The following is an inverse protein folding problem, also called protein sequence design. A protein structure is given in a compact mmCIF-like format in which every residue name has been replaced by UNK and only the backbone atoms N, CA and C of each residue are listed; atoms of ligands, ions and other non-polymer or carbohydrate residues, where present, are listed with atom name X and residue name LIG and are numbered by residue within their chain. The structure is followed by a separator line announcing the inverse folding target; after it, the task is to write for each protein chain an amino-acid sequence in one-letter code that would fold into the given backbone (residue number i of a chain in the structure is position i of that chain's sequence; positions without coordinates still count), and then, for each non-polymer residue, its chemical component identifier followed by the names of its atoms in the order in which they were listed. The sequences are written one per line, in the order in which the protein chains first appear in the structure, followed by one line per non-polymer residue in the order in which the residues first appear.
data_IF_430726670284
#
_entry.id   IF_430726670284
#
_cell.length_a   1.000
_cell.length_b   1.000
_cell.length_c   1.000
_cell.angle_alpha   90.00
_cell.angle_beta   90.00
_cell.angle_gamma   90.00
#
_symmetry.space_group_name_H-M   'P 1'
#
loop_
_entity.id
_entity.type
_entity.pdbx_description
1 polymer ?
#
# COMPACT_ATOMS: atom_id res chain seq x y z
N UNK A 1 -23.98 -6.62 -11.54
CA UNK A 1 -24.62 -7.94 -11.35
C UNK A 1 -24.24 -8.22 -10.42
N UNK A 2 -22.87 -8.25 -9.54
CA UNK A 2 -22.22 -9.26 -8.48
C UNK A 2 -23.28 -9.06 -6.79
N UNK A 3 -24.06 -7.96 -7.01
CA UNK A 3 -24.78 -7.82 -5.79
C UNK A 3 -25.95 -8.56 -5.98
N UNK A 4 -27.00 -9.19 -7.38
CA UNK A 4 -27.95 -10.07 -7.69
C UNK A 4 -26.96 -11.07 -6.95
N UNK A 5 -25.86 -11.86 -6.64
CA UNK A 5 -25.44 -12.95 -6.69
C UNK A 5 -24.94 -12.81 -5.15
N UNK A 6 -24.64 -12.06 -4.44
CA UNK A 6 -24.90 -11.93 -2.95
C UNK A 6 -23.23 -12.19 -3.07
N UNK A 7 -22.02 -11.67 -4.24
CA UNK A 7 -20.97 -11.88 -4.71
C UNK A 7 -20.05 -10.38 -4.05
N UNK A 8 -18.87 -10.10 -3.71
CA UNK A 8 -18.49 -8.88 -3.32
C UNK A 8 -17.69 -8.54 -4.82
N UNK A 9 -17.29 -7.40 -5.10
CA UNK A 9 -16.33 -6.70 -5.74
C UNK A 9 -15.06 -6.63 -5.51
N UNK A 10 -14.22 -7.42 -6.17
CA UNK A 10 -12.57 -6.91 -5.81
C UNK A 10 -11.97 -6.66 -6.27
N UNK A 11 -11.20 -4.92 -6.00
CA UNK A 11 -10.44 -4.28 -6.77
C UNK A 11 -8.99 -3.96 -6.67
N UNK A 12 -8.20 -4.36 -7.79
CA UNK A 12 -7.00 -3.73 -7.17
C UNK A 12 -7.07 -2.17 -7.80
N UNK A 13 -6.85 -1.83 -6.45
CA UNK A 13 -7.07 -0.02 -6.72
C UNK A 13 -6.30 0.71 -6.98
N UNK A 14 -6.11 0.71 -8.59
CA UNK A 14 -4.70 1.29 -9.69
C UNK A 14 -5.39 2.49 -10.61
N UNK A 15 -5.38 3.69 -10.43
CA UNK A 15 -5.41 4.49 -11.16
C UNK A 15 -3.67 4.50 -12.57
N UNK A 16 -3.79 3.90 -13.60
CA UNK A 16 -3.01 3.93 -14.16
C UNK A 16 -2.92 5.08 -14.84
N UNK A 17 -3.61 6.22 -15.40
CA UNK A 17 -2.79 7.77 -16.03
C UNK A 17 -2.01 7.97 -14.70
N UNK A 18 -2.31 8.02 -13.61
CA UNK A 18 -1.42 8.99 -12.43
C UNK A 18 -0.29 7.76 -11.77
N UNK A 19 -0.07 6.75 -12.19
CA UNK A 19 1.05 5.32 -11.82
C UNK A 19 1.42 5.66 -13.14
N UNK A 20 1.05 5.64 -14.45
CA UNK A 20 1.96 5.23 -15.33
C UNK A 20 3.01 4.39 -15.21
N UNK A 21 4.75 4.54 -15.75
CA UNK A 21 5.55 3.42 -15.47
C UNK A 21 6.31 3.53 -13.90
N UNK A 22 5.58 3.82 -13.25
CA UNK A 22 6.11 4.09 -11.67
C UNK A 22 6.56 2.95 -10.91
N UNK A 23 7.52 2.86 -10.40
CA UNK A 23 8.04 1.65 -10.15
C UNK A 23 8.54 1.52 -8.39
N UNK A 24 8.60 2.64 -7.69
CA UNK A 24 8.51 2.80 -6.51
C UNK A 24 7.50 4.00 -6.06
N UNK A 25 7.36 3.75 -4.69
CA UNK A 25 6.29 4.69 -4.01
C UNK A 25 6.76 6.41 -4.31
N UNK A 26 6.05 7.24 -4.66
CA UNK A 26 6.21 8.80 -5.34
C UNK A 26 6.68 9.32 -3.59
N UNK A 27 8.12 9.66 -3.86
CA UNK A 27 8.26 9.98 -2.08
C UNK A 27 9.85 10.50 -2.23
N UNK A 28 10.47 10.59 -0.63
CA UNK A 28 11.84 10.61 -0.53
C UNK A 28 12.83 9.79 -1.15
N UNK A 29 12.42 8.30 -1.06
CA UNK A 29 13.35 7.08 -1.48
C UNK A 29 13.32 7.06 -3.10
N UNK A 30 12.28 7.39 -3.80
CA UNK A 30 12.02 7.46 -5.09
C UNK A 30 13.09 8.70 -6.01
N UNK A 31 12.97 9.71 -5.48
CA UNK A 31 13.44 10.67 -5.85
C UNK A 31 15.11 10.92 -5.66
N UNK A 32 15.33 10.08 -4.39
CA UNK A 32 16.80 9.73 -3.98
C UNK A 32 17.59 8.96 -4.53
N UNK A 33 16.99 8.25 -4.90
CA UNK A 33 17.38 6.53 -6.01
C UNK A 33 17.13 6.81 -7.54
N UNK A 34 16.74 8.20 -7.93
CA UNK A 34 16.18 8.46 -9.34
C UNK A 34 15.31 7.01 -9.83
N UNK A 35 14.45 6.91 -8.91
CA UNK A 35 13.31 6.05 -9.67
C UNK A 35 12.13 6.63 -9.98
N UNK A 36 10.95 6.22 -10.53
CA UNK A 36 9.90 6.80 -11.06
C UNK A 36 8.75 6.41 -10.06
N UNK A 37 8.51 7.70 -9.94
CA UNK A 37 7.62 7.46 -8.62
C UNK A 37 6.00 6.89 -9.16
N UNK A 38 5.36 5.99 -7.98
CA UNK A 38 3.67 5.98 -8.10
C UNK A 38 3.11 6.88 -7.14
N UNK A 39 2.50 7.84 -7.11
CA UNK A 39 1.66 8.46 -6.74
C UNK A 39 0.63 8.41 -5.24
N UNK A 40 0.54 8.09 -4.26
CA UNK A 40 -0.58 7.61 -3.31
C UNK A 40 -1.88 7.87 -4.04
N UNK A 41 -2.00 9.04 -4.23
CA UNK A 41 -2.97 9.24 -5.37
C UNK A 41 -4.40 8.50 -6.22
N UNK A 42 -2.61 7.53 -6.85
CA UNK A 42 -3.34 6.77 -7.77
C UNK A 42 -3.78 5.36 -7.36
N UNK A 43 -4.22 5.35 -6.01
CA UNK A 43 -4.53 4.11 -5.21
C UNK A 43 -6.00 4.94 -4.48
N UNK A 44 -5.40 6.02 -3.87
CA UNK A 44 -6.51 6.67 -2.84
C UNK A 44 -7.59 7.14 -3.97
N UNK A 45 -7.44 7.62 -5.17
CA UNK A 45 -9.02 8.41 -6.42
C UNK A 45 -9.72 6.71 -6.36
N UNK A 46 -9.19 5.91 -6.43
CA UNK A 46 -9.86 4.59 -7.13
C UNK A 46 -10.67 3.91 -5.89
N UNK A 47 -10.17 3.96 -4.28
CA UNK A 47 -10.46 3.59 -3.55
C UNK A 47 -11.96 4.41 -3.35
N UNK A 48 -11.76 5.88 -3.21
CA UNK A 48 -13.10 6.93 -3.35
C UNK A 48 -14.06 6.91 -4.10
N UNK A 49 -13.70 6.65 -5.25
CA UNK A 49 -14.83 6.18 -6.67
C UNK A 49 -15.05 4.87 -5.96
N UNK A 50 -14.88 3.93 -5.59
CA UNK A 50 -15.31 2.66 -5.66
C UNK A 50 -16.37 3.05 -4.43
N UNK A 51 -15.65 3.39 -3.33
CA UNK A 51 -16.71 3.74 -2.03
C UNK A 51 -18.27 4.11 -2.79
N UNK A 52 -18.08 5.65 -3.64
CA UNK A 52 -19.07 6.19 -3.82
C UNK A 52 -19.85 4.90 -5.06
N UNK A 53 -19.16 4.06 -5.50
CA UNK A 53 -19.87 2.97 -6.53
C UNK A 53 -20.79 2.45 -5.87
N UNK A 54 -20.00 1.89 -4.14
CA UNK A 54 -20.86 0.89 -3.68
C UNK A 54 -21.52 1.55 -3.07
N UNK A 55 -22.08 2.88 -2.05
CA UNK A 55 -22.91 3.71 -2.04
C UNK A 55 -23.93 4.02 -2.45
N UNK A 56 -23.70 3.93 -3.59
CA UNK A 56 -24.92 4.23 -5.10
C UNK A 56 -25.21 2.88 -5.24
N UNK A 57 -24.66 1.98 -5.46
CA UNK A 57 -25.25 0.62 -5.78
C UNK A 57 -25.63 -0.43 -4.56
N UNK A 58 -25.34 -0.03 -3.53
CA UNK A 58 -25.80 -1.16 -2.42
C UNK A 58 -24.77 -2.48 -2.43
N UNK A 59 -23.36 -2.66 -3.25
CA UNK A 59 -22.64 -3.94 -3.50
C UNK A 59 -21.74 -3.97 -2.80
N UNK A 60 -21.09 -4.61 -2.21
CA UNK A 60 -20.18 -4.93 -1.23
C UNK A 60 -18.79 -4.79 -2.34
N UNK A 61 -18.18 -3.99 -1.73
CA UNK A 61 -17.08 -3.79 -2.67
C UNK A 61 -15.99 -3.82 -1.39
N UNK A 62 -14.69 -4.96 -2.10
CA UNK A 62 -13.65 -4.92 -1.27
C UNK A 62 -12.11 -5.06 -2.16
N UNK A 63 -11.49 -3.32 -1.31
CA UNK A 63 -10.02 -3.20 -1.96
C UNK A 63 -9.13 -4.22 -1.29
N UNK A 64 -8.28 -4.51 -2.69
CA UNK A 64 -7.10 -4.99 -2.24
C UNK A 64 -5.83 -4.23 -1.78
N UNK A 65 -5.11 -5.89 -1.05
CA UNK A 65 -3.69 -4.77 -0.58
C UNK A 65 -3.41 -3.63 -0.49
N UNK A 66 -3.94 -2.92 0.56
CA UNK A 66 -4.06 -1.37 0.54
C UNK A 66 -2.64 -1.51 1.15
N UNK A 67 -2.10 -0.08 0.51
CA UNK A 67 -1.04 0.72 1.11
C UNK A 67 -0.77 1.89 1.30
N UNK A 68 -2.02 3.02 0.94
CA UNK A 68 -1.93 4.06 1.30
C UNK A 68 -2.71 4.23 2.65
N UNK A 69 -2.12 5.46 2.98
CA UNK A 69 -2.53 6.00 4.48
C UNK A 69 -4.26 6.58 3.62
N UNK A 70 -4.63 7.26 3.31
CA UNK A 70 -5.53 8.37 2.67
C UNK A 70 -6.52 6.97 2.07
N UNK A 71 -6.25 5.84 1.74
CA UNK A 71 -7.36 4.65 1.68
C UNK A 71 -7.76 3.90 2.83
N UNK A 72 -6.71 3.90 3.45
CA UNK A 72 -7.55 3.61 5.34
C UNK A 72 -8.46 4.42 5.72
N UNK A 73 -8.02 5.79 5.56
CA UNK A 73 -8.67 7.09 6.08
C UNK A 73 -10.37 7.04 5.06
N UNK A 74 -10.48 6.70 3.86
CA UNK A 74 -11.85 6.59 2.76
C UNK A 74 -12.10 5.63 3.49
N UNK A 75 -11.95 4.45 3.72
CA UNK A 75 -12.44 2.86 4.15
C UNK A 75 -12.92 3.26 5.45
N UNK A 76 -12.18 4.27 6.86
CA UNK A 76 -12.90 3.98 7.90
C UNK A 76 -13.99 4.97 7.67
N UNK A 77 -13.84 6.49 6.85
CA UNK A 77 -15.13 6.80 6.58
C UNK A 77 -16.08 6.07 6.36
N UNK A 78 -16.33 5.49 4.65
CA UNK A 78 -16.90 4.50 4.37
C UNK A 78 -17.63 3.80 5.45
N UNK A 79 -17.18 2.88 6.44
CA UNK A 79 -17.77 2.44 7.15
C UNK A 79 -18.31 2.89 8.19
N UNK A 80 -18.13 4.13 8.59
CA UNK A 80 -19.24 4.97 9.34
C UNK A 80 -20.16 5.48 8.89
N UNK A 81 -20.56 5.58 7.20
CA UNK A 81 -21.52 5.85 6.70
C UNK A 81 -22.79 4.32 6.33
N UNK A 82 -22.00 3.31 6.78
CA UNK A 82 -22.54 2.03 6.59
C UNK A 82 -22.60 1.89 5.42
N UNK A 83 -21.56 1.63 4.52
CA UNK A 83 -21.06 1.63 3.04
C UNK A 83 -20.63 0.37 3.07
N UNK A 84 -21.06 -0.79 2.31
CA UNK A 84 -20.89 -2.19 2.27
C UNK A 84 -19.53 -1.92 1.85
N UNK A 85 -18.25 -1.98 2.33
CA UNK A 85 -17.35 -2.12 2.12
C UNK A 85 -16.46 -2.75 3.33
N UNK A 86 -14.67 -3.16 2.62
CA UNK A 86 -13.94 -3.81 3.25
C UNK A 86 -12.20 -3.61 2.84
N UNK A 87 -11.21 -4.19 2.94
CA UNK A 87 -10.17 -4.10 2.40
C UNK A 87 -9.05 -4.98 3.72
N UNK A 88 -7.76 -4.98 2.32
CA UNK A 88 -7.16 -6.14 3.06
C UNK A 88 -5.66 -5.35 2.95
N UNK A 89 -4.49 -5.91 3.65
CA UNK A 89 -3.03 -5.27 3.75
C UNK A 89 -2.09 -6.31 3.48
N UNK A 90 -0.83 -6.51 3.01
CA UNK A 90 -0.13 -7.42 2.75
C UNK A 90 0.80 -7.81 3.84
N UNK A 91 1.51 -8.65 4.49
CA UNK A 91 2.53 -8.90 5.47
C UNK A 91 3.66 -7.61 5.10
N UNK A 92 3.76 -8.03 3.75
CA UNK A 92 5.22 -6.34 3.70
C UNK A 92 4.80 -4.72 3.85
N UNK A 93 3.66 -4.85 3.44
CA UNK A 93 3.16 -3.40 3.92
C UNK A 93 2.69 -3.12 5.26
N UNK A 94 3.14 -4.16 6.34
CA UNK A 94 2.80 -3.87 8.11
C UNK A 94 4.41 -3.54 8.27
N UNK A 95 5.43 -4.39 7.64
CA UNK A 95 6.71 -4.95 8.15
C UNK A 95 7.97 -3.55 7.65
N UNK A 96 7.52 -3.32 6.12
CA UNK A 96 8.84 -2.99 5.25
C UNK A 96 7.73 -1.50 4.82
N UNK A 97 8.92 -0.74 4.67
CA UNK A 97 8.49 0.96 4.02
C UNK A 97 9.41 0.99 2.59
N UNK A 98 9.27 2.11 2.29
CA UNK A 98 10.18 2.42 1.01
C UNK A 98 11.61 2.68 1.02
N UNK A 99 11.75 2.99 2.27
CA UNK A 99 13.30 2.74 2.86
C UNK A 99 14.20 1.57 2.34
N UNK A 100 13.61 0.24 2.53
CA UNK A 100 13.84 -0.85 2.29
C UNK A 100 14.54 -0.55 0.80
N UNK A 101 14.00 -0.06 -0.12
CA UNK A 101 14.58 -0.20 -1.34
C UNK A 101 15.68 0.73 -1.53
N UNK A 102 16.25 1.59 -0.40
CA UNK A 102 17.61 1.87 -0.49
C UNK A 102 18.40 0.78 0.18
N UNK A 103 18.20 -0.32 0.65
CA UNK A 103 18.25 -1.31 1.15
C UNK A 103 18.71 -1.58 2.60
N UNK A 104 19.24 -2.65 2.96
CA UNK A 104 18.98 -3.34 4.23
C UNK A 104 19.71 -1.75 4.97
N UNK A 105 20.94 -1.83 5.16
CA UNK A 105 21.79 -0.86 6.51
C UNK A 105 20.63 0.56 6.14
N UNK A 106 20.03 0.82 5.39
CA UNK A 106 19.00 1.90 5.64
C UNK A 106 17.88 2.15 6.45
N UNK A 107 17.42 1.04 5.73
CA UNK A 107 16.23 0.56 6.86
C UNK A 107 16.02 0.27 8.19
N UNK A 108 17.41 -0.44 8.09
CA UNK A 108 17.94 -0.63 9.77
C UNK A 108 17.78 -0.04 10.58
N UNK A 109 19.08 1.24 10.11
CA UNK A 109 18.86 2.52 10.29
C UNK A 109 18.16 3.26 10.67
N UNK A 110 16.66 3.19 9.90
CA UNK A 110 15.48 4.21 10.34
C UNK A 110 14.33 3.31 10.79
N UNK A 111 13.33 2.73 9.65
CA UNK A 111 12.20 2.22 9.88
C UNK A 111 12.33 1.18 10.28
N UNK A 112 13.23 0.19 10.21
CA UNK A 112 13.45 -1.03 10.60
C UNK A 112 13.75 -1.22 12.27
N UNK A 113 13.66 -0.06 12.70
CA UNK A 113 14.42 -0.05 14.41
C UNK A 113 13.70 -0.86 14.88
N UNK A 114 12.29 -0.97 14.82
CA UNK A 114 11.28 -1.44 15.79
C UNK A 114 10.85 -3.03 15.43
N UNK A 115 11.08 -3.01 14.06
CA UNK A 115 10.48 -4.81 13.33
C UNK A 115 11.70 -5.88 14.45
N UNK A 116 11.44 -6.84 14.76
CA UNK A 116 12.08 -8.00 15.75
C UNK A 116 12.95 -7.70 17.37
N UNK A 117 12.01 -6.47 17.89
CA UNK A 117 12.66 -6.14 19.32
C UNK A 117 12.16 -7.20 20.31
N UNK A 118 11.76 -8.35 20.30
CA UNK A 118 11.24 -9.85 21.16
C UNK A 118 12.76 -10.39 21.76
N UNK A 119 13.05 -10.43 20.47
CA UNK A 119 13.98 -12.39 20.67
C UNK A 119 15.57 -12.22 19.96
N UNK A 120 15.56 -11.11 18.83
CA UNK A 120 16.53 -11.42 18.14
C UNK A 120 17.81 -10.07 18.22
N UNK A 121 19.06 -10.81 18.33
CA UNK A 121 20.57 -9.93 18.58
C UNK A 121 20.73 -9.44 17.06
N UNK A 122 20.96 -8.13 17.16
CA UNK A 122 21.35 -7.45 16.06
C UNK A 122 22.59 -8.15 15.05
N UNK A 123 23.22 -9.03 15.46
CA UNK A 123 23.58 -9.89 14.72
C UNK A 123 22.89 -10.91 13.53
N UNK A 124 21.49 -10.98 13.29
CA UNK A 124 20.38 -11.70 12.60
C UNK A 124 19.80 -11.55 11.66
N UNK A 125 19.71 -10.23 11.66
CA UNK A 125 19.16 -9.59 10.66
C UNK A 125 19.34 -9.68 9.22
N UNK A 126 18.24 -10.05 7.82
CA UNK A 126 18.57 -9.88 7.32
C UNK A 126 18.88 -9.04 6.09
N UNK A 127 20.10 -8.74 4.83
CA UNK A 127 20.70 -8.52 4.23
C UNK A 127 20.33 -7.86 3.02
N UNK A 128 20.35 -7.07 2.42
CA UNK A 128 19.85 -7.12 1.00
C UNK A 128 20.16 -5.61 0.94
N UNK A 129 20.60 -5.66 -0.62
CA UNK A 129 21.06 -4.67 -1.47
C UNK A 129 20.36 -3.02 -1.79
N UNK A 130 20.39 -2.22 -2.18
CA UNK A 130 19.81 -1.20 -2.46
C UNK A 130 19.26 -1.28 -4.36
N UNK A 131 18.30 -1.10 -4.47
CA UNK A 131 17.45 -1.97 -5.67
C UNK A 131 17.67 -2.94 -6.17
N UNK A 132 17.12 -4.08 -5.36
CA UNK A 132 16.40 -5.31 -4.63
C UNK A 132 15.45 -5.49 -5.36
N UNK A 133 15.14 -6.18 -6.65
CA UNK A 133 13.69 -6.14 -7.33
C UNK A 133 12.73 -7.18 -6.65
N UNK A 134 13.58 -7.45 -5.87
CA UNK A 134 12.24 -8.61 -5.01
C UNK A 134 11.47 -7.28 -4.29
N UNK A 135 11.80 -5.71 -4.07
CA UNK A 135 11.31 -4.66 -3.35
C UNK A 135 10.41 -4.31 -4.13
N UNK A 136 10.01 -5.05 -5.37
CA UNK A 136 9.21 -3.75 -5.98
C UNK A 136 7.90 -4.53 -6.39
N UNK A 137 6.99 -4.04 -4.92
CA UNK A 137 5.46 -4.16 -5.01
C UNK A 137 4.33 -3.41 -5.74
N UNK A 138 3.10 -4.16 -6.02
CA UNK A 138 2.26 -3.52 -6.82
C UNK A 138 1.07 -3.75 -5.72
N UNK A 139 0.80 -2.73 -5.15
CA UNK A 139 0.93 -1.80 -5.35
C UNK A 139 2.64 -1.68 -4.20
N UNK A 140 3.48 -0.37 -4.44
CA UNK A 140 4.19 -0.30 -3.28
C UNK A 140 4.54 0.08 -2.17
N UNK A 141 5.71 -0.03 -1.35
CA UNK A 141 5.81 0.26 -0.33
C UNK A 141 5.92 1.59 -0.19
N UNK A 142 5.15 2.13 1.08
CA UNK A 142 4.70 3.27 1.55
C UNK A 142 5.60 4.05 2.11
N UNK A 143 5.67 5.46 2.86
CA UNK A 143 6.61 5.83 3.54
C UNK A 143 5.61 5.50 5.16
N UNK A 144 6.62 5.40 6.17
CA UNK A 144 6.39 4.89 7.46
C UNK A 144 5.51 5.98 8.50
N UNK A 145 5.44 7.34 7.57
CA UNK A 145 4.88 8.89 7.99
C UNK A 145 4.51 8.97 6.75
#
# INVERSE_FOLDING_TARGET
YARMFNLPVMDHCQDYSLVSDGVAHEGYWSTALGLDGWPAAGEEMIVARNIELAELTGAHLHCQHLSAAGSVRLIREALKRGVPVSGEACPHHFVLTDAAIAGSEKFWSSDGKGVFDCRNRESNRPAWLAYDTNLKMNPPLRSAR
#
